data_IF_636959206028
#
_entry.id   IF_636959206028
#
_cell.length_a   1.000
_cell.length_b   1.000
_cell.length_c   1.000
_cell.angle_alpha   90.00
_cell.angle_beta   90.00
_cell.angle_gamma   90.00
#
_symmetry.space_group_name_H-M   'P 1'
#
loop_
_entity.id
_entity.type
_entity.pdbx_description
1 polymer ?
#
# COMPACT_ATOMS: atom_id res chain seq x y z
N UNK A 1 -15.04 7.67 4.62
CA UNK A 1 -15.41 6.96 3.78
C UNK A 1 -14.75 5.51 3.38
N UNK A 2 -15.00 4.11 3.11
CA UNK A 2 -14.31 3.02 2.95
C UNK A 2 -14.09 2.32 4.34
N UNK A 3 -13.39 1.48 4.24
CA UNK A 3 -12.66 0.71 5.15
C UNK A 3 -11.67 1.64 6.53
N UNK A 4 -10.90 2.47 6.02
CA UNK A 4 -9.82 3.25 6.29
C UNK A 4 -10.87 4.73 6.83
N UNK A 5 -11.70 4.92 6.36
CA UNK A 5 -12.62 6.37 6.90
C UNK A 5 -12.19 7.98 6.51
N UNK A 6 -11.29 7.47 5.33
CA UNK A 6 -11.10 8.86 4.59
C UNK A 6 -12.01 9.24 4.44
N UNK A 7 -12.20 11.70 4.58
CA UNK A 7 -13.07 12.41 4.52
C UNK A 7 -13.16 12.52 2.86
N UNK A 8 -14.27 12.77 2.46
CA UNK A 8 -14.52 13.09 0.63
C UNK A 8 -13.60 13.85 0.19
N UNK A 9 -13.51 14.70 0.86
CA UNK A 9 -12.51 16.04 0.15
C UNK A 9 -11.03 15.59 0.28
N UNK A 10 -10.64 14.66 1.69
CA UNK A 10 -9.14 14.24 1.60
C UNK A 10 -8.93 13.29 0.42
N UNK A 11 -10.05 12.38 0.51
CA UNK A 11 -10.33 10.80 -0.99
C UNK A 11 -9.64 11.98 -1.93
N UNK A 12 -10.75 13.15 -2.59
CA UNK A 12 -10.94 13.88 -3.53
C UNK A 12 -9.00 14.17 -4.05
N UNK A 13 -8.28 14.92 -2.99
CA UNK A 13 -7.06 14.67 -3.53
C UNK A 13 -6.14 13.51 -3.06
N UNK A 14 -6.37 12.72 -2.65
CA UNK A 14 -5.64 11.76 -2.41
C UNK A 14 -5.83 10.52 -3.81
N UNK A 15 -6.85 10.21 -4.40
CA UNK A 15 -7.04 9.53 -5.67
C UNK A 15 -6.06 10.47 -6.44
N UNK A 16 -6.20 11.74 -6.74
CA UNK A 16 -5.80 12.13 -7.99
C UNK A 16 -4.35 12.75 -7.77
N UNK A 17 -3.74 12.00 -6.28
CA UNK A 17 -2.16 12.40 -6.32
C UNK A 17 -1.42 10.94 -6.84
N UNK A 18 -2.46 9.56 -6.43
CA UNK A 18 -2.05 8.34 -6.39
C UNK A 18 -2.69 7.47 -7.42
N UNK A 19 -3.09 8.30 -8.94
CA UNK A 19 -3.83 7.80 -9.84
C UNK A 19 -4.96 6.62 -9.27
N UNK A 20 -5.49 6.80 -8.29
CA UNK A 20 -7.00 5.23 -8.02
C UNK A 20 -7.93 5.95 -8.47
N UNK A 21 -8.67 4.51 -8.14
CA UNK A 21 -9.99 4.68 -8.56
C UNK A 21 -11.29 5.79 -8.14
N UNK A 22 -12.24 5.43 -8.65
CA UNK A 22 -13.25 7.04 -8.59
C UNK A 22 -13.83 6.67 -7.15
N UNK A 23 -14.47 5.11 -6.73
CA UNK A 23 -15.04 4.32 -6.06
C UNK A 23 -14.27 4.73 -4.73
N UNK A 24 -14.64 5.41 -3.28
CA UNK A 24 -13.74 5.22 -2.04
C UNK A 24 -14.34 3.84 -1.39
N UNK A 25 -15.35 3.18 -1.67
CA UNK A 25 -15.93 1.73 -1.44
C UNK A 25 -14.44 0.41 -1.66
N UNK A 26 -14.25 0.75 -3.20
CA UNK A 26 -13.10 -0.40 -3.28
C UNK A 26 -12.10 -0.55 -2.06
N UNK A 27 -11.86 -2.36 -1.76
CA UNK A 27 -11.03 -2.16 -0.84
C UNK A 27 -9.60 -1.36 -0.85
N UNK A 28 -8.87 -1.87 -2.09
CA UNK A 28 -7.78 -1.86 -2.51
C UNK A 28 -7.34 -0.48 -2.56
N UNK A 29 -7.70 0.68 -3.08
CA UNK A 29 -7.95 1.51 -3.12
C UNK A 29 -8.20 2.69 -2.45
N UNK A 30 -9.45 2.33 -1.04
CA UNK A 30 -8.95 2.76 -0.15
C UNK A 30 -8.19 2.71 1.00
N UNK A 31 -7.78 1.12 1.01
CA UNK A 31 -6.40 1.25 2.02
C UNK A 31 -5.67 1.72 1.42
N UNK A 32 -4.85 1.68 -0.02
CA UNK A 32 -3.88 2.81 -0.58
C UNK A 32 -3.97 4.17 -0.32
N UNK A 33 -5.22 4.80 -0.32
CA UNK A 33 -5.63 6.05 -0.28
C UNK A 33 -5.25 6.43 1.46
N UNK A 34 -5.98 5.59 2.70
CA UNK A 34 -5.89 5.65 3.82
C UNK A 34 -4.43 5.49 4.38
N UNK A 35 -3.72 4.58 3.96
CA UNK A 35 -2.22 4.56 4.36
C UNK A 35 -1.26 5.93 3.65
N UNK A 36 -1.64 6.15 2.20
CA UNK A 36 -0.78 7.31 2.01
C UNK A 36 -0.88 8.84 2.87
N UNK A 37 -2.46 8.71 3.46
CA UNK A 37 -2.82 9.84 4.54
C UNK A 37 -2.15 9.52 5.62
N UNK A 38 -2.10 8.44 6.13
CA UNK A 38 -1.19 8.05 7.66
C UNK A 38 0.26 8.46 7.29
N UNK A 39 0.97 7.79 6.45
CA UNK A 39 2.16 8.43 5.93
C UNK A 39 2.08 10.25 5.81
N UNK A 40 1.43 10.70 5.44
CA UNK A 40 1.42 12.14 4.93
C UNK A 40 1.52 12.78 6.17
N UNK A 41 0.43 12.31 7.24
CA UNK A 41 0.57 13.12 8.60
C UNK A 41 1.48 12.53 9.43
N UNK A 42 2.05 11.31 9.47
CA UNK A 42 3.65 11.25 9.48
C UNK A 42 4.78 12.16 9.56
N UNK A 43 4.76 12.42 8.12
CA UNK A 43 5.77 13.61 7.64
C UNK A 43 5.32 14.53 7.81
N UNK A 44 4.46 15.32 8.42
CA UNK A 44 4.13 16.67 8.52
C UNK A 44 4.03 16.85 9.86
N UNK A 45 3.97 15.83 10.70
CA UNK A 45 3.99 16.25 12.53
C UNK A 45 5.10 15.15 13.48
N UNK A 46 5.52 14.22 12.81
CA UNK A 46 6.60 13.51 13.49
C UNK A 46 6.05 12.82 14.73
N UNK A 47 5.13 12.90 14.86
CA UNK A 47 4.61 12.22 16.50
C UNK A 47 3.51 11.52 16.03
N UNK A 48 2.75 10.54 16.59
CA UNK A 48 2.03 9.34 16.73
C UNK A 48 0.69 10.20 17.00
N UNK A 49 0.61 11.08 18.44
CA UNK A 49 -0.16 12.02 18.97
C UNK A 49 -1.03 12.63 18.04
N UNK A 50 -0.32 13.52 17.74
CA UNK A 50 -0.17 14.37 16.79
C UNK A 50 -1.32 13.99 15.34
N UNK A 51 -0.11 13.54 14.34
CA UNK A 51 -0.99 12.19 13.31
C UNK A 51 -2.38 11.88 13.63
N UNK A 52 -2.55 11.19 14.97
CA UNK A 52 -4.12 10.47 14.73
C UNK A 52 -5.17 11.86 15.28
N UNK A 53 -4.40 12.61 15.82
CA UNK A 53 -5.12 13.87 15.93
C UNK A 53 -6.00 14.70 15.14
N UNK A 54 -4.71 14.90 13.85
CA UNK A 54 -5.04 15.24 12.46
C UNK A 54 -5.46 14.36 11.60
N UNK A 55 -5.43 13.48 11.78
CA UNK A 55 -6.35 11.83 11.10
C UNK A 55 -7.91 12.35 11.20
N UNK A 56 -7.83 12.19 12.27
CA UNK A 56 -9.64 12.90 13.19
C UNK A 56 -9.80 13.78 12.52
N UNK A 57 -9.57 14.94 13.36
CA UNK A 57 -9.98 16.12 13.50
C UNK A 57 -9.56 17.10 12.01
N UNK A 58 -8.74 16.62 11.03
CA UNK A 58 -8.73 17.09 9.69
C UNK A 58 -7.34 17.75 10.04
N UNK A 59 -6.37 17.97 9.45
CA UNK A 59 -5.03 18.49 9.65
C UNK A 59 -4.82 20.30 9.66
N UNK A 60 -5.60 21.21 9.32
CA UNK A 60 -6.23 22.57 9.39
C UNK A 60 -6.02 23.11 10.61
N UNK A 61 -7.34 21.98 10.77
CA UNK A 61 -8.14 22.31 12.30
C UNK A 61 -6.96 21.96 13.61
N UNK A 62 -6.32 21.10 13.25
CA UNK A 62 -4.56 20.54 14.16
C UNK A 62 -4.17 21.44 14.28
N UNK A 63 -3.84 22.15 12.85
CA UNK A 63 -2.68 23.58 13.37
C UNK A 63 -3.18 24.77 13.88
N UNK A 64 -4.64 24.94 13.83
CA UNK A 64 -5.52 25.58 14.47
C UNK A 64 -5.45 25.40 15.73
N UNK A 65 -5.58 24.39 16.77
CA UNK A 65 -5.04 23.94 17.66
C UNK A 65 -3.82 24.39 18.11
N UNK A 66 -2.63 23.96 17.40
CA UNK A 66 -1.65 23.84 18.04
C UNK A 66 -0.91 25.62 17.99
N UNK A 67 -1.84 26.33 17.35
CA UNK A 67 -1.40 28.02 17.03
C UNK A 67 -2.16 28.77 17.73
N UNK A 68 -3.43 28.26 18.39
CA UNK A 68 -4.11 28.99 19.33
C UNK A 68 -4.43 28.89 20.43
N UNK A 69 -4.02 27.04 20.85
CA UNK A 69 -4.38 26.67 22.08
C UNK A 69 -5.58 26.01 21.76
N UNK A 70 -6.47 26.15 20.88
CA UNK A 70 -8.01 25.60 21.05
C UNK A 70 -8.08 24.37 21.17
N UNK A 71 -9.10 23.91 22.07
CA UNK A 71 -9.16 22.46 22.57
C UNK A 71 -9.36 21.73 21.47
N UNK A 72 -9.33 20.77 20.94
CA UNK A 72 -9.65 19.80 20.03
C UNK A 72 -10.89 18.83 20.60
N UNK A 73 -11.71 18.63 19.38
CA UNK A 73 -13.33 17.92 19.48
C UNK A 73 -12.94 16.91 20.61
N UNK A 74 -13.97 16.60 21.51
CA UNK A 74 -14.25 15.33 22.73
C UNK A 74 -13.58 14.22 22.16
N UNK A 75 -14.60 13.93 21.04
CA UNK A 75 -14.13 13.12 20.15
C UNK A 75 -12.83 12.65 19.75
N UNK A 76 -12.48 13.69 19.08
CA UNK A 76 -11.18 13.53 18.81
C UNK A 76 -9.70 13.23 20.07
N UNK A 77 -10.18 13.78 21.24
CA UNK A 77 -9.56 13.81 22.17
C UNK A 77 -9.23 12.13 22.78
N UNK A 78 -10.89 11.66 22.95
CA UNK A 78 -11.15 9.91 23.03
C UNK A 78 -10.25 9.17 22.38
N UNK A 79 -10.58 9.31 20.69
CA UNK A 79 -9.72 9.09 19.81
C UNK A 79 -8.24 8.98 19.75
N UNK A 80 -7.80 9.87 19.77
CA UNK A 80 -6.17 9.54 20.49
C UNK A 80 -5.88 9.00 21.81
N UNK A 81 -6.85 9.45 22.92
CA UNK A 81 -6.47 8.14 23.77
C UNK A 81 -6.75 6.77 23.78
N UNK A 82 -7.58 6.48 22.97
CA UNK A 82 -7.67 5.04 22.94
C UNK A 82 -6.90 4.56 22.00
N UNK A 83 -6.00 5.17 20.70
CA UNK A 83 -4.96 4.83 19.93
C UNK A 83 -3.79 5.22 20.18
N UNK A 84 -3.48 5.83 20.57
CA UNK A 84 -2.23 6.49 21.08
C UNK A 84 -1.56 5.62 22.23
N UNK A 85 0.21 4.81 21.74
CA UNK A 85 0.76 3.68 23.07
C UNK A 85 0.67 4.36 24.34
N UNK A 86 -0.37 3.81 25.18
CA UNK A 86 0.01 4.01 26.48
C UNK A 86 1.58 3.57 27.13
N UNK A 87 2.31 4.49 27.45
CA UNK A 87 3.73 4.36 27.81
C UNK A 87 3.34 3.21 29.06
N UNK A 88 3.97 2.30 29.14
CA UNK A 88 3.87 1.34 30.01
C UNK A 88 2.60 0.44 30.21
N UNK A 89 1.88 0.34 29.33
CA UNK A 89 0.88 -0.63 28.88
C UNK A 89 1.18 -1.79 28.90
N UNK A 90 2.46 -2.90 29.65
CA UNK A 90 2.35 -3.82 29.88
C UNK A 90 1.25 -4.41 30.09
N UNK A 91 0.35 -5.45 29.35
CA UNK A 91 -0.84 -6.36 30.15
C UNK A 91 -0.38 -6.98 31.13
N UNK A 92 -0.64 -6.59 32.47
CA UNK A 92 -0.32 -7.34 33.51
C UNK A 92 -0.85 -8.84 33.64
N UNK A 93 0.13 -9.61 33.31
CA UNK A 93 -0.19 -11.28 33.15
C UNK A 93 -0.69 -12.36 33.82
N UNK A 94 -2.05 -11.90 34.23
CA UNK A 94 -2.64 -12.96 35.20
C UNK A 94 -2.35 -14.02 34.47
N UNK A 95 -1.31 -14.69 35.82
CA UNK A 95 -1.18 -16.13 35.50
C UNK A 95 0.07 -16.76 34.11
N UNK A 96 0.97 -16.07 34.51
CA UNK A 96 2.30 -17.26 33.96
C UNK A 96 2.28 -17.75 32.76
N UNK A 97 2.69 -17.22 31.58
CA UNK A 97 3.49 -17.95 30.48
C UNK A 97 4.74 -17.02 30.10
N UNK A 98 5.87 -17.85 29.32
CA UNK A 98 6.66 -17.29 29.24
C UNK A 98 6.35 -16.07 28.57
N UNK A 99 6.61 -14.71 28.60
CA UNK A 99 6.02 -13.62 27.13
C UNK A 99 6.77 -14.24 26.06
N UNK A 100 6.06 -14.35 24.74
CA UNK A 100 6.79 -13.79 23.59
C UNK A 100 7.40 -12.87 23.59
N UNK A 101 8.87 -13.07 22.29
CA UNK A 101 9.26 -11.29 22.47
C UNK A 101 8.81 -10.28 21.96
N UNK A 102 8.31 -8.72 22.35
CA UNK A 102 7.63 -8.51 22.12
C UNK A 102 7.80 -7.85 20.67
N UNK A 103 6.38 -7.92 19.70
CA UNK A 103 6.14 -7.41 18.16
C UNK A 103 6.96 -6.24 17.95
N UNK A 104 7.94 -6.77 16.90
CA UNK A 104 8.67 -5.31 16.43
C UNK A 104 7.90 -4.31 15.53
N UNK A 105 8.32 -3.02 15.49
CA UNK A 105 7.86 -1.96 15.52
C UNK A 105 7.17 -1.96 13.94
N UNK A 106 5.68 -1.17 14.31
CA UNK A 106 5.03 -1.35 12.96
C UNK A 106 5.87 -1.28 11.79
N UNK A 107 6.68 -0.38 11.65
CA UNK A 107 7.83 0.41 10.85
C UNK A 107 8.57 -1.33 9.63
N UNK A 108 8.76 -2.41 10.80
CA UNK A 108 9.82 -3.74 10.29
C UNK A 108 8.87 -4.82 10.60
N UNK A 109 7.75 -4.48 11.00
CA UNK A 109 7.01 -5.81 10.68
C UNK A 109 6.27 -6.04 9.01
N UNK A 110 6.84 -7.55 8.65
CA UNK A 110 6.44 -7.95 7.16
C UNK A 110 5.04 -7.45 6.32
N UNK A 111 4.65 -6.88 5.69
CA UNK A 111 3.66 -6.40 4.84
C UNK A 111 2.37 -7.58 4.94
N UNK A 112 2.81 -9.02 4.57
CA UNK A 112 2.21 -9.88 4.69
C UNK A 112 2.11 -10.76 5.74
N UNK A 113 1.11 -11.39 6.23
CA UNK A 113 1.45 -12.31 7.45
C UNK A 113 1.21 -14.00 6.36
N UNK A 114 2.99 -14.29 6.48
CA UNK A 114 2.12 -15.95 6.16
C UNK A 114 1.44 -17.09 6.94
N UNK A 115 0.58 -17.39 6.68
CA UNK A 115 -0.29 -18.19 7.39
C UNK A 115 0.53 -19.82 7.34
N UNK A 116 0.64 -20.36 8.61
CA UNK A 116 1.08 -21.95 9.31
C UNK A 116 1.05 -22.99 8.06
N UNK A 117 0.05 -22.65 6.55
CA UNK A 117 -1.09 -23.69 6.17
C UNK A 117 -0.42 -24.19 4.79
N UNK A 118 0.65 -23.93 4.53
CA UNK A 118 1.70 -23.90 3.49
C UNK A 118 2.49 -24.91 3.84
N UNK A 119 2.33 -26.20 5.23
CA UNK A 119 2.99 -27.01 4.96
C UNK A 119 1.69 -27.80 4.42
N UNK A 120 1.90 -27.73 3.14
CA UNK A 120 1.38 -29.38 2.14
C UNK A 120 2.88 -30.33 2.56
N UNK A 121 2.03 -31.56 2.94
CA UNK A 121 3.14 -32.65 3.01
C UNK A 121 4.32 -32.90 1.45
N UNK A 122 5.32 -32.18 1.87
CA UNK A 122 6.55 -33.41 0.93
C UNK A 122 6.76 -34.75 1.48
N UNK A 123 6.99 -35.11 0.99
CA UNK A 123 6.79 -37.17 1.54
C UNK A 123 8.23 -37.07 1.16
N UNK A 124 9.32 -37.17 2.25
CA UNK A 124 10.66 -37.64 1.74
C UNK A 124 11.09 -38.33 1.22
N UNK A 125 11.93 -38.14 0.44
CA UNK A 125 12.78 -38.68 -1.10
C UNK A 125 13.03 -40.23 -0.98
N UNK A 126 12.71 -40.48 -2.23
CA UNK A 126 13.47 -41.41 -2.79
C UNK A 126 14.93 -41.08 -3.38
N UNK A 127 15.84 -41.50 -3.10
CA UNK A 127 17.39 -41.42 -3.48
C UNK A 127 17.48 -42.30 -4.49
N UNK A 128 18.16 -41.96 -5.69
CA UNK A 128 18.66 -42.37 -6.95
C UNK A 128 18.73 -41.20 -7.90
N UNK A 129 20.22 -40.83 -8.32
CA UNK A 129 21.76 -41.67 -8.15
C UNK A 129 22.43 -41.15 -9.04
N UNK A 130 23.52 -40.85 -8.99
CA UNK A 130 24.93 -40.10 -9.67
C UNK A 130 24.77 -39.20 -10.44
N UNK A 131 26.05 -38.40 -10.87
CA UNK A 131 26.50 -37.87 -11.74
C UNK A 131 25.94 -37.10 -12.65
N UNK A 132 27.10 -35.80 -12.70
CA UNK A 132 26.48 -34.48 -13.94
C UNK A 132 26.35 -33.23 -13.21
N UNK A 133 27.57 -32.58 -13.91
CA UNK A 133 27.58 -31.23 -14.14
C UNK A 133 26.90 -30.35 -14.52
N UNK A 134 25.96 -29.83 -14.50
CA UNK A 134 24.76 -28.79 -15.19
C UNK A 134 24.29 -27.62 -14.43
N UNK A 135 24.60 -26.30 -14.50
CA UNK A 135 23.93 -25.10 -14.44
C UNK A 135 21.99 -24.99 -15.40
N UNK A 136 21.79 -24.63 -14.66
CA UNK A 136 20.36 -24.75 -15.21
C UNK A 136 20.28 -23.00 -15.74
N UNK A 137 20.32 -23.07 -17.40
CA UNK A 137 20.37 -21.73 -17.85
C UNK A 137 18.75 -21.48 -17.97
N UNK A 138 18.91 -19.83 -18.04
CA UNK A 138 17.70 -19.62 -18.10
C UNK A 138 17.41 -19.26 -19.91
N UNK A 139 16.14 -20.33 -20.52
CA UNK A 139 16.11 -19.49 -21.63
C UNK A 139 15.62 -18.13 -22.24
N UNK A 140 16.22 -17.71 -22.93
CA UNK A 140 16.34 -16.46 -23.76
C UNK A 140 15.18 -16.50 -24.41
N UNK A 141 14.20 -15.78 -25.09
CA UNK A 141 13.38 -15.69 -25.66
C UNK A 141 14.05 -15.14 -26.97
N UNK A 142 14.45 -15.78 -28.11
CA UNK A 142 15.21 -14.97 -29.47
C UNK A 142 13.86 -14.40 -30.05
N UNK A 143 14.59 -13.03 -29.99
CA UNK A 143 13.57 -12.35 -31.38
C UNK A 143 14.12 -12.96 -32.56
N UNK A 144 13.14 -13.04 -33.75
CA UNK A 144 13.41 -13.53 -34.96
C UNK A 144 12.66 -12.21 -35.82
N UNK A 145 13.30 -11.34 -36.10
CA UNK A 145 13.51 -10.30 -37.02
C UNK A 145 13.76 -10.72 -38.59
N UNK A 146 13.90 -11.19 -39.51
CA UNK A 146 13.95 -11.40 -40.95
C UNK A 146 13.00 -11.53 -41.97
N UNK A 147 13.46 -10.51 -43.35
CA UNK A 147 12.41 -9.73 -44.18
C UNK A 147 12.95 -10.51 -45.74
N UNK A 148 12.77 -10.16 -47.22
CA UNK A 148 12.09 -9.51 -47.64
C UNK A 148 11.30 -9.63 -49.34
N UNK A 149 10.84 -8.92 -49.77
CA UNK A 149 10.21 -8.82 -50.95
C UNK A 149 9.46 -10.11 -51.63
N UNK A 150 8.42 -9.36 -52.60
CA UNK A 150 8.18 -8.67 -53.74
C UNK A 150 6.95 -8.06 -53.71
N UNK A 151 6.06 -7.26 -54.62
CA UNK A 151 6.97 -6.11 -55.40
C UNK A 151 6.44 -5.82 -56.71
N UNK A 152 5.60 -4.55 -56.88
CA UNK A 152 4.73 -3.94 -57.63
C UNK A 152 3.42 -4.05 -57.48
N UNK A 153 2.55 -3.04 -58.18
CA UNK A 153 2.57 -1.64 -58.96
C UNK A 153 1.44 -0.84 -58.90
N UNK A 154 1.51 0.18 -59.46
CA UNK A 154 0.46 1.12 -59.52
C UNK A 154 -0.99 0.83 -60.05
N UNK A 155 -1.94 1.55 -59.41
CA UNK A 155 -2.39 3.15 -60.07
C UNK A 155 -3.73 2.94 -58.86
N UNK A 156 -4.28 4.23 -58.83
CA UNK A 156 -4.36 5.68 -59.29
C UNK A 156 -4.39 6.70 -57.91
N UNK A 157 -4.11 7.51 -58.64
CA UNK A 157 -4.80 8.99 -57.71
C UNK A 157 -6.23 9.71 -58.36
N UNK A 158 -7.44 9.76 -58.13
CA UNK A 158 -8.65 10.95 -57.88
C UNK A 158 -8.40 12.25 -57.11
N UNK A 159 -8.53 13.31 -57.75
CA UNK A 159 -8.49 14.51 -56.88
C UNK A 159 -9.33 15.94 -57.29
N UNK A 160 -9.96 15.93 -56.71
CA UNK A 160 -11.19 16.84 -57.26
C UNK A 160 -12.45 17.23 -55.78
N UNK A 161 -12.36 18.34 -55.45
CA UNK A 161 -11.49 19.75 -55.55
C UNK A 161 -12.49 20.82 -54.90
N UNK A 162 -11.26 21.69 -54.56
CA UNK A 162 -11.02 23.34 -54.00
C UNK A 162 -12.32 23.76 -53.48
N UNK A 163 -12.06 23.87 -52.00
CA UNK A 163 -12.76 25.22 -51.30
C UNK A 163 -11.50 25.99 -51.82
N UNK A 164 -11.76 27.52 -51.18
CA UNK A 164 -13.05 28.27 -50.64
C UNK A 164 -14.15 28.34 -51.43
#
# INVERSE_FOLDING_TARGET
>A
MGLMQVMPETWAGLRERHGLGRDPYDPRDNIMAGAAYLRAMWDRYGNVAAMLAACNAGPGRYDEHRTTGRALPAETRAYVTALAPVPGSAVTPETSAPAPPPPPDWRDAPLFVMRPSDRRSADPVQTIGTSGDARPTVPVRERRDAEPRDGGTLITRADDGRAP
#
